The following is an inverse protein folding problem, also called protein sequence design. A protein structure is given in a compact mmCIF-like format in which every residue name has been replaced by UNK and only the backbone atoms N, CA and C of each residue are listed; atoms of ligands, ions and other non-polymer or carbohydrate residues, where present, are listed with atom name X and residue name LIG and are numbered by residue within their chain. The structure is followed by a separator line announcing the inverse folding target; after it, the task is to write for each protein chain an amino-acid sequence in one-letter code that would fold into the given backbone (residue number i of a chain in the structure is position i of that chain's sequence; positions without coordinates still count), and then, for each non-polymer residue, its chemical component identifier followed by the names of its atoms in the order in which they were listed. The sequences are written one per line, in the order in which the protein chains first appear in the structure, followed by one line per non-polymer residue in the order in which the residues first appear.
data_IF_746355349740
#
_entry.id   IF_746355349740
#
_cell.length_a   1.000
_cell.length_b   1.000
_cell.length_c   1.000
_cell.angle_alpha   90.00
_cell.angle_beta   90.00
_cell.angle_gamma   90.00
#
_symmetry.space_group_name_H-M   'P 1'
#
loop_
_entity.id
_entity.type
_entity.pdbx_description
1 polymer ?
#
# COMPACT_ATOMS: atom_id res chain seq x y z
N UNK A 1 83.27 0.15 -23.89
CA UNK A 1 82.23 -0.62 -24.81
C UNK A 1 80.77 -0.96 -24.37
N UNK A 2 79.93 -0.45 -25.00
CA UNK A 2 78.39 -0.44 -24.66
C UNK A 2 77.78 -0.49 -23.07
N UNK A 3 76.85 0.64 -22.95
CA UNK A 3 75.49 1.18 -23.74
C UNK A 3 74.83 2.06 -22.88
N UNK A 4 74.46 3.54 -23.70
CA UNK A 4 73.25 3.83 -23.74
C UNK A 4 72.25 4.33 -22.54
N UNK A 5 72.24 5.71 -22.71
CA UNK A 5 71.31 6.80 -22.64
C UNK A 5 69.91 6.23 -22.48
N UNK A 6 68.71 6.41 -21.25
CA UNK A 6 67.73 6.19 -21.50
C UNK A 6 66.74 7.37 -20.40
N UNK A 7 65.62 8.68 -20.50
CA UNK A 7 65.20 9.51 -20.42
C UNK A 7 64.45 9.60 -18.79
N UNK A 8 64.18 10.78 -18.05
CA UNK A 8 63.92 10.97 -17.26
C UNK A 8 62.36 11.46 -17.51
N UNK A 9 61.39 10.95 -16.44
CA UNK A 9 59.63 11.53 -17.08
C UNK A 9 59.66 12.05 -16.06
N UNK A 10 58.80 13.04 -16.22
CA UNK A 10 57.76 14.18 -15.54
C UNK A 10 56.65 13.87 -14.54
N UNK A 11 56.48 14.05 -13.71
CA UNK A 11 55.20 14.26 -12.80
C UNK A 11 55.42 15.36 -11.99
N UNK A 12 54.04 16.21 -12.02
CA UNK A 12 53.00 15.42 -11.78
C UNK A 12 52.36 16.75 -10.74
N UNK A 13 52.31 17.21 -10.58
CA UNK A 13 52.10 18.30 -9.41
C UNK A 13 50.69 19.33 -9.35
N UNK A 14 49.70 18.59 -8.67
CA UNK A 14 48.82 19.23 -8.24
C UNK A 14 47.28 19.56 -8.77
N UNK A 15 46.17 18.74 -8.91
CA UNK A 15 44.92 18.80 -9.04
C UNK A 15 44.30 19.21 -8.20
N UNK A 16 43.62 20.33 -7.53
CA UNK A 16 43.01 20.68 -6.22
C UNK A 16 41.54 20.16 -6.54
N UNK A 17 41.87 18.87 -5.38
CA UNK A 17 40.88 17.98 -5.31
C UNK A 17 39.47 19.05 -5.05
N UNK A 18 39.00 19.62 -5.71
CA UNK A 18 37.83 20.15 -5.24
C UNK A 18 36.83 19.37 -4.04
N UNK A 19 36.54 20.21 -2.80
CA UNK A 19 35.89 20.04 -1.74
C UNK A 19 34.74 19.98 -2.00
N UNK A 20 34.25 18.28 -1.80
CA UNK A 20 32.82 17.61 -2.40
C UNK A 20 32.05 18.14 -0.74
N UNK A 21 31.57 19.26 -1.14
CA UNK A 21 30.50 19.29 -0.18
C UNK A 21 29.81 17.99 0.50
N UNK A 22 30.40 17.73 1.23
CA UNK A 22 29.59 16.80 2.45
C UNK A 22 28.46 17.78 2.55
N UNK A 23 27.28 17.55 2.49
CA UNK A 23 25.92 17.87 3.05
C UNK A 23 26.07 18.28 4.67
N UNK A 24 25.97 18.72 5.54
CA UNK A 24 25.38 19.15 6.80
C UNK A 24 25.25 17.85 7.73
N UNK A 25 25.49 17.49 8.58
CA UNK A 25 25.20 16.43 9.37
C UNK A 25 24.05 16.50 9.53
N UNK A 26 22.78 17.44 9.45
CA UNK A 26 21.44 17.62 9.08
C UNK A 26 20.69 17.02 7.87
N UNK A 27 21.30 17.01 6.58
CA UNK A 27 21.46 17.06 5.41
C UNK A 27 21.33 15.09 5.56
N UNK A 28 22.37 15.16 6.29
CA UNK A 28 22.20 13.60 5.97
C UNK A 28 21.32 12.80 6.83
N UNK A 29 20.80 12.55 7.80
CA UNK A 29 20.00 12.88 8.64
C UNK A 29 18.79 12.76 7.88
N UNK A 30 18.48 13.86 7.11
CA UNK A 30 16.86 14.03 6.73
C UNK A 30 16.93 12.98 5.05
N UNK A 31 18.07 13.01 4.55
CA UNK A 31 18.39 12.10 3.74
C UNK A 31 18.11 10.39 3.71
N UNK A 32 18.78 9.85 4.85
CA UNK A 32 18.18 8.66 6.10
C UNK A 32 16.91 8.75 5.97
N UNK A 33 16.11 9.58 7.04
CA UNK A 33 14.89 9.77 6.84
C UNK A 33 13.83 9.68 6.28
N UNK A 34 14.19 10.14 4.59
CA UNK A 34 13.75 10.04 3.32
C UNK A 34 13.90 8.60 3.23
N UNK A 35 14.29 8.02 2.84
CA UNK A 35 15.05 6.52 2.31
C UNK A 35 14.49 6.07 3.14
N UNK A 36 14.32 5.93 4.41
CA UNK A 36 13.89 4.97 5.43
C UNK A 36 11.85 5.13 5.15
N UNK A 37 11.82 6.07 5.42
CA UNK A 37 10.33 6.36 4.72
C UNK A 37 9.84 5.90 3.53
N UNK A 38 10.56 6.24 2.20
CA UNK A 38 10.41 5.26 1.32
C UNK A 38 10.33 3.79 1.28
N UNK A 39 11.50 3.20 2.13
CA UNK A 39 11.74 2.10 1.92
C UNK A 39 10.24 1.58 2.93
N UNK A 40 9.89 1.89 4.04
CA UNK A 40 8.52 1.47 4.49
C UNK A 40 7.01 1.42 3.51
N UNK A 41 7.28 2.42 2.54
CA UNK A 41 5.66 3.06 1.88
C UNK A 41 5.86 2.32 0.42
N UNK A 42 7.08 1.89 -0.03
CA UNK A 42 7.45 1.80 -1.87
C UNK A 42 6.06 0.52 -1.94
N UNK A 43 6.29 -0.46 -1.72
CA UNK A 43 4.89 -1.47 -2.16
C UNK A 43 4.19 -1.17 -1.77
N UNK A 44 3.29 -0.48 -1.60
CA UNK A 44 2.20 -0.64 -0.91
C UNK A 44 1.49 1.11 -1.32
N UNK A 45 2.22 2.36 -1.99
CA UNK A 45 1.81 3.17 -2.45
C UNK A 45 0.48 3.07 -3.55
N UNK A 46 0.62 2.39 -4.10
CA UNK A 46 -0.56 2.59 -5.18
C UNK A 46 -1.78 1.90 -4.88
N UNK A 47 -2.02 0.94 -3.50
CA UNK A 47 -3.17 0.72 -3.21
C UNK A 47 -3.55 1.27 -2.07
N UNK A 48 -2.55 2.36 -1.19
CA UNK A 48 -2.56 2.67 0.37
C UNK A 48 -2.67 4.17 0.25
N UNK A 49 -2.39 5.07 -0.44
CA UNK A 49 -2.12 6.29 -0.64
C UNK A 49 -3.39 7.00 -1.96
N UNK A 50 -3.25 6.58 -3.02
CA UNK A 50 -3.53 7.09 -4.37
C UNK A 50 -5.42 7.08 -4.07
N UNK A 51 -6.16 5.92 -3.41
CA UNK A 51 -7.52 6.08 -3.49
C UNK A 51 -8.41 7.29 -2.02
N UNK A 52 -7.10 7.92 -1.64
CA UNK A 52 -7.87 8.95 -0.42
C UNK A 52 -7.60 10.18 -1.84
N UNK A 53 -7.16 10.95 -2.02
CA UNK A 53 -7.09 12.15 -3.02
C UNK A 53 -7.95 11.55 -4.25
N UNK A 54 -8.27 10.71 -4.32
CA UNK A 54 -8.56 10.01 -5.61
C UNK A 54 -10.58 10.42 -5.35
N UNK A 55 -10.83 9.91 -4.33
CA UNK A 55 -12.07 9.77 -3.56
C UNK A 55 -12.46 11.26 -3.11
N UNK A 56 -11.64 11.93 -2.20
CA UNK A 56 -11.54 13.38 -1.78
C UNK A 56 -11.66 13.74 -3.38
N UNK A 57 -10.99 13.93 -4.74
CA UNK A 57 -11.27 14.80 -5.86
C UNK A 57 -12.77 14.12 -6.38
N UNK A 58 -13.19 12.74 -6.29
CA UNK A 58 -14.88 12.75 -6.55
C UNK A 58 -15.94 13.66 -5.81
N UNK A 59 -15.60 13.52 -4.49
CA UNK A 59 -16.54 14.11 -3.47
C UNK A 59 -16.38 15.81 -3.65
N UNK A 60 -15.38 16.00 -4.37
CA UNK A 60 -15.44 18.11 -4.61
C UNK A 60 -15.79 17.87 -6.02
N UNK A 61 -15.64 17.54 -7.22
CA UNK A 61 -16.58 17.14 -8.02
C UNK A 61 -17.94 16.80 -8.45
N UNK A 62 -18.31 16.19 -7.47
CA UNK A 62 -19.88 15.97 -7.09
C UNK A 62 -20.43 17.13 -6.39
N UNK A 63 -20.09 18.00 -5.60
CA UNK A 63 -20.77 19.14 -5.58
C UNK A 63 -20.37 20.15 -5.88
N UNK A 64 -19.45 20.55 -7.41
CA UNK A 64 -18.77 21.08 -8.32
C UNK A 64 -18.36 22.03 -7.88
N UNK A 65 -17.14 21.54 -6.67
CA UNK A 65 -16.58 22.45 -6.20
C UNK A 65 -15.41 23.58 -7.02
N UNK A 66 -14.81 24.55 -6.97
CA UNK A 66 -13.90 25.64 -7.44
C UNK A 66 -12.27 25.09 -7.79
N UNK A 67 -11.90 25.21 -8.97
CA UNK A 67 -10.82 24.48 -8.70
C UNK A 67 -9.86 25.01 -8.32
N UNK A 68 -9.98 26.08 -7.50
CA UNK A 68 -9.04 26.59 -6.51
C UNK A 68 -9.48 25.98 -4.91
N UNK A 69 -10.60 25.51 -4.58
CA UNK A 69 -10.83 24.91 -3.97
C UNK A 69 -10.06 23.15 -4.03
N UNK A 70 -10.66 23.01 -4.92
CA UNK A 70 -9.53 21.58 -5.50
C UNK A 70 -8.04 21.19 -5.53
N UNK A 71 -7.09 22.53 -5.67
CA UNK A 71 -6.15 22.63 -5.37
C UNK A 71 -5.46 22.77 -4.40
N UNK A 72 -6.53 23.57 -3.37
CA UNK A 72 -6.44 23.64 -1.90
C UNK A 72 -6.74 22.56 -0.96
N UNK A 73 -7.92 21.58 -1.63
CA UNK A 73 -8.67 20.25 -0.46
C UNK A 73 -7.22 19.32 -0.82
N UNK A 74 -6.92 18.78 -1.71
CA UNK A 74 -6.26 17.79 -1.99
C UNK A 74 -4.75 17.69 -1.89
N UNK A 75 -3.63 18.81 -1.66
CA UNK A 75 -2.84 18.38 0.14
C UNK A 75 -3.19 17.67 0.60
N UNK A 76 -4.38 18.08 1.31
CA UNK A 76 -4.50 17.76 3.15
C UNK A 76 -4.96 16.33 2.72
N UNK A 77 -5.85 15.40 2.00
CA UNK A 77 -5.92 14.85 1.72
C UNK A 77 -5.10 13.73 1.00
N UNK A 78 -3.79 14.30 0.22
CA UNK A 78 -2.53 13.51 -0.06
C UNK A 78 -1.78 13.26 1.55
N UNK A 79 -1.97 14.11 2.28
CA UNK A 79 -1.34 14.45 3.93
C UNK A 79 -1.66 13.02 4.46
N UNK A 80 -3.24 13.02 4.15
CA UNK A 80 -4.12 12.18 5.22
C UNK A 80 -4.05 10.47 4.71
N UNK A 81 -4.16 10.41 3.29
CA UNK A 81 -3.55 9.48 2.84
C UNK A 81 -2.34 8.52 3.20
N UNK A 82 -1.67 9.51 2.73
CA UNK A 82 0.07 9.28 3.09
C UNK A 82 0.20 8.67 4.81
N UNK A 83 -0.57 9.49 5.78
CA UNK A 83 -0.23 9.04 7.25
C UNK A 83 -1.59 8.00 7.39
N UNK A 84 -2.39 7.81 6.90
CA UNK A 84 -3.27 5.98 6.91
C UNK A 84 -2.46 4.79 6.39
N UNK A 85 -1.40 5.18 4.94
CA UNK A 85 -0.59 3.90 4.33
C UNK A 85 0.39 4.08 5.88
N UNK A 86 0.90 5.18 5.77
CA UNK A 86 2.60 4.89 6.98
C UNK A 86 2.02 4.03 7.72
N UNK A 87 1.00 4.61 8.86
CA UNK A 87 0.83 4.15 9.93
C UNK A 87 0.53 2.09 9.96
N UNK A 88 -0.05 2.09 9.01
CA UNK A 88 -0.50 0.79 8.75
C UNK A 88 1.08 -0.10 8.78
N UNK A 89 1.75 0.48 7.70
CA UNK A 89 2.74 -0.28 7.00
C UNK A 89 3.95 -0.79 8.03
N UNK A 90 4.15 0.42 8.95
CA UNK A 90 4.97 0.42 9.73
C UNK A 90 4.49 -0.63 10.71
N UNK A 91 3.09 -0.73 11.57
CA UNK A 91 2.61 -1.79 12.41
C UNK A 91 2.93 -3.09 11.95
N UNK A 92 2.38 -3.24 10.52
CA UNK A 92 2.93 -4.29 9.58
C UNK A 92 4.30 -5.08 9.26
N UNK A 93 4.74 -4.32 9.53
CA UNK A 93 6.53 -4.69 9.46
C UNK A 93 7.29 -4.85 10.79
N UNK A 94 6.59 -3.95 11.90
CA UNK A 94 6.70 -4.14 13.23
C UNK A 94 6.72 -6.28 13.59
N UNK A 95 5.19 -6.44 13.22
CA UNK A 95 4.65 -7.60 13.58
C UNK A 95 5.21 -8.69 12.97
N UNK A 96 5.30 -8.45 11.49
CA UNK A 96 6.00 -9.22 10.55
C UNK A 96 7.37 -9.62 10.31
N UNK A 97 8.02 -9.52 11.20
CA UNK A 97 9.74 -8.94 11.42
C UNK A 97 10.22 -10.96 10.35
N UNK A 98 9.60 -12.61 10.51
CA UNK A 98 10.24 -12.99 10.93
C UNK A 98 9.39 -13.62 9.20
N UNK A 99 8.71 -13.41 8.78
CA UNK A 99 7.72 -13.47 7.52
C UNK A 99 8.33 -12.68 6.22
N UNK A 100 8.64 -11.40 6.98
CA UNK A 100 9.19 -10.45 5.87
C UNK A 100 10.84 -10.90 5.50
N UNK A 101 11.64 -11.43 6.31
CA UNK A 101 13.09 -12.04 6.11
C UNK A 101 12.90 -12.80 4.77
N UNK A 102 11.35 -13.75 4.84
CA UNK A 102 11.21 -14.47 3.54
C UNK A 102 10.87 -14.30 2.54
N UNK A 103 10.04 -13.24 2.65
CA UNK A 103 9.26 -12.73 1.72
C UNK A 103 9.63 -11.36 0.93
N UNK A 104 10.02 -10.37 2.11
CA UNK A 104 10.55 -9.16 1.63
C UNK A 104 11.83 -8.62 2.45
N UNK A 105 13.07 -9.69 2.05
CA UNK A 105 13.89 -9.10 3.35
C UNK A 105 14.32 -8.20 2.71
N UNK A 106 14.18 -7.07 2.03
CA UNK A 106 14.31 -5.50 1.60
C UNK A 106 13.65 -4.35 2.49
N UNK A 107 12.85 -5.09 3.39
CA UNK A 107 11.72 -4.15 4.05
C UNK A 107 12.84 -3.56 5.14
N UNK A 108 12.41 -2.21 5.49
CA UNK A 108 13.66 -1.83 6.47
C UNK A 108 14.16 -2.42 7.83
N UNK A 109 12.86 -2.88 8.72
CA UNK A 109 13.37 -3.55 9.60
C UNK A 109 14.09 -5.13 9.48
N UNK A 110 13.09 -5.64 8.58
CA UNK A 110 14.15 -7.08 8.19
C UNK A 110 15.76 -7.26 7.31
N UNK A 111 15.46 -5.94 6.77
CA UNK A 111 17.48 -5.94 6.09
C UNK A 111 18.07 -5.32 7.17
N UNK A 112 17.31 -4.58 8.40
CA UNK A 112 18.16 -4.18 9.56
C UNK A 112 18.35 -2.68 9.31
N UNK A 113 18.47 -1.81 8.44
CA UNK A 113 18.22 -0.64 8.00
C UNK A 113 17.57 0.22 9.13
N UNK A 114 16.61 -0.35 10.02
CA UNK A 114 16.21 0.23 11.32
C UNK A 114 16.01 -0.81 12.38
N UNK A 115 16.36 -0.88 13.57
CA UNK A 115 15.73 -1.38 14.68
C UNK A 115 14.53 -1.01 15.12
N UNK A 116 14.28 -2.29 15.22
CA UNK A 116 12.64 -2.70 16.19
C UNK A 116 12.30 -1.81 16.90
N UNK A 117 13.34 -1.63 17.67
CA UNK A 117 12.54 -0.36 19.17
C UNK A 117 12.19 1.20 18.24
N UNK A 118 13.14 1.77 17.17
CA UNK A 118 12.78 2.55 16.48
C UNK A 118 11.86 2.67 15.45
N UNK A 119 11.48 1.37 15.16
CA UNK A 119 9.92 1.06 14.15
C UNK A 119 9.07 1.30 15.48
N UNK A 120 8.96 1.19 16.44
CA UNK A 120 7.95 1.18 17.47
C UNK A 120 7.82 2.81 17.91
N UNK A 121 8.85 2.95 18.10
CA UNK A 121 8.58 4.97 18.67
C UNK A 121 7.76 5.50 17.45
N UNK A 122 8.36 5.33 16.11
CA UNK A 122 8.21 5.79 15.20
C UNK A 122 6.66 5.90 14.26
N UNK A 123 5.92 4.33 14.81
CA UNK A 123 4.72 3.89 14.80
C UNK A 123 4.00 5.04 16.15
N UNK A 124 4.11 5.10 17.12
CA UNK A 124 3.46 5.67 18.10
C UNK A 124 3.57 6.86 17.85
N UNK A 125 4.76 7.35 17.06
CA UNK A 125 4.68 9.09 16.52
C UNK A 125 3.58 9.29 15.48
N UNK A 126 3.88 8.15 14.32
CA UNK A 126 2.92 8.65 13.49
C UNK A 126 1.86 8.32 13.70
N UNK A 127 0.76 7.77 14.51
CA UNK A 127 -0.75 7.08 14.73
C UNK A 127 -1.24 8.34 15.39
N UNK A 128 -0.22 9.02 16.54
CA UNK A 128 -0.47 10.40 17.66
C UNK A 128 -0.33 11.26 16.01
N UNK A 129 0.46 11.71 15.23
CA UNK A 129 0.29 12.57 14.18
C UNK A 129 -1.02 12.34 13.13
N UNK A 130 -1.46 11.12 13.01
CA UNK A 130 -2.32 10.97 11.90
C UNK A 130 -3.32 11.21 12.82
N UNK A 131 -4.15 11.14 14.23
CA UNK A 131 -5.06 10.79 14.95
C UNK A 131 -5.06 12.87 14.93
N UNK A 132 -4.06 13.37 15.48
CA UNK A 132 -4.12 14.48 15.96
C UNK A 132 -4.48 15.63 14.36
N UNK A 133 -3.79 15.10 13.19
CA UNK A 133 -4.56 15.09 12.23
C UNK A 133 -5.72 15.47 12.02
N UNK A 134 -6.54 14.01 11.26
CA UNK A 134 -7.83 13.65 11.18
C UNK A 134 -8.81 14.45 12.20
N UNK A 135 -8.36 15.60 13.18
CA UNK A 135 -9.16 15.81 14.23
C UNK A 135 -9.42 17.33 13.01
N UNK A 136 -8.39 17.77 12.28
CA UNK A 136 -8.15 19.57 11.74
C UNK A 136 -8.94 19.30 10.50
N UNK A 137 -9.13 17.85 9.85
CA UNK A 137 -10.17 17.41 9.07
C UNK A 137 -11.72 17.26 9.40
N UNK A 138 -11.97 16.66 10.47
CA UNK A 138 -13.06 16.12 11.53
C UNK A 138 -13.53 15.08 10.53
N UNK A 139 -12.19 14.07 10.68
CA UNK A 139 -12.61 12.79 10.22
C UNK A 139 -12.03 11.89 11.20
N UNK A 140 -12.44 12.07 12.43
CA UNK A 140 -12.00 11.14 13.56
C UNK A 140 -12.21 10.25 13.67
N UNK A 141 -13.12 9.88 13.59
CA UNK A 141 -14.39 8.59 13.36
C UNK A 141 -13.58 7.55 12.62
N UNK A 142 -13.97 7.74 11.30
CA UNK A 142 -13.06 6.90 10.46
C UNK A 142 -11.33 6.29 10.75
N UNK A 143 -10.57 7.77 10.89
CA UNK A 143 -9.43 7.15 11.74
C UNK A 143 -8.56 6.45 12.40
N UNK A 144 -10.05 6.32 13.91
CA UNK A 144 -10.09 5.74 14.36
C UNK A 144 -10.48 4.22 14.49
N UNK A 145 -11.76 3.75 13.81
CA UNK A 145 -11.28 2.76 13.03
C UNK A 145 -10.22 2.47 12.63
N UNK A 146 -9.56 3.14 11.43
CA UNK A 146 -8.27 2.27 11.08
C UNK A 146 -6.98 2.01 12.03
N UNK A 147 -7.21 2.73 12.89
CA UNK A 147 -6.45 2.71 14.04
C UNK A 147 -6.40 1.00 14.79
N UNK A 148 -7.61 1.25 15.55
CA UNK A 148 -8.33 -0.43 15.69
C UNK A 148 -8.11 -1.23 15.14
N UNK A 149 -8.95 -1.40 13.92
CA UNK A 149 -8.38 -2.14 12.66
C UNK A 149 -6.52 -2.62 12.57
N UNK A 150 -5.81 -1.52 12.23
CA UNK A 150 -4.45 -1.48 12.37
C UNK A 150 -3.83 -2.06 13.73
N UNK A 151 -3.98 -2.21 14.74
CA UNK A 151 -4.43 -2.90 15.97
C UNK A 151 -4.96 -4.43 16.02
N UNK A 152 -5.62 -4.40 15.68
CA UNK A 152 -6.59 -5.78 15.47
C UNK A 152 -5.89 -6.73 14.11
N UNK A 153 -5.61 -6.45 13.03
CA UNK A 153 -4.85 -6.91 12.31
C UNK A 153 -3.39 -7.41 12.65
N UNK A 154 -2.91 -6.50 13.08
CA UNK A 154 -1.45 -6.38 13.43
C UNK A 154 -0.90 -7.26 14.58
N UNK A 155 -1.57 -6.96 16.07
CA UNK A 155 -1.28 -7.16 17.36
C UNK A 155 -2.63 -7.93 18.16
N UNK A 156 -3.29 -8.22 17.39
CA UNK A 156 -4.32 -9.43 18.28
C UNK A 156 -4.30 -10.06 17.19
N UNK A 157 -3.46 -10.68 16.50
CA UNK A 157 -3.47 -11.95 15.14
C UNK A 157 -4.77 -11.69 14.78
N UNK A 158 -5.40 -10.99 14.04
CA UNK A 158 -6.12 -11.24 13.14
C UNK A 158 -5.43 -11.25 11.65
N UNK A 159 -4.23 -10.91 11.24
CA UNK A 159 -4.05 -11.22 10.13
C UNK A 159 -3.59 -12.81 10.25
N UNK A 160 -3.64 -13.70 11.17
CA UNK A 160 -3.29 -15.11 11.50
C UNK A 160 -4.43 -15.86 10.53
N UNK A 161 -5.34 -15.50 10.35
CA UNK A 161 -6.53 -16.42 9.66
C UNK A 161 -6.95 -15.45 8.53
N UNK A 162 -6.91 -16.33 7.44
CA UNK A 162 -7.65 -15.40 6.00
C UNK A 162 -8.69 -14.51 6.43
N UNK A 163 -10.36 -15.31 6.61
CA UNK A 163 -10.93 -14.17 6.97
C UNK A 163 -11.03 -13.25 7.76
N UNK A 164 -10.28 -13.07 8.91
CA UNK A 164 -10.03 -11.99 9.55
C UNK A 164 -9.39 -11.25 9.57
N UNK A 165 -8.27 -11.36 8.62
CA UNK A 165 -7.32 -10.70 7.61
C UNK A 165 -8.06 -9.63 6.62
N UNK A 166 -8.76 -10.30 5.79
CA UNK A 166 -9.45 -9.88 5.18
C UNK A 166 -10.32 -9.22 5.43
N UNK A 167 -11.58 -9.48 6.45
CA UNK A 167 -12.40 -8.35 7.03
C UNK A 167 -11.67 -6.97 7.87
N UNK A 168 -10.50 -7.36 8.26
CA UNK A 168 -9.58 -6.20 8.56
C UNK A 168 -9.41 -5.04 7.57
N UNK A 169 -9.45 -5.91 6.00
CA UNK A 169 -8.76 -4.80 5.05
C UNK A 169 -10.18 -4.42 4.49
N UNK A 170 -11.43 -4.82 4.58
CA UNK A 170 -12.41 -4.38 4.32
C UNK A 170 -12.84 -3.15 5.39
N UNK A 171 -12.10 -3.40 6.48
CA UNK A 171 -12.65 -2.59 7.58
C UNK A 171 -12.07 -1.12 7.17
N UNK A 172 -10.80 -0.85 7.10
CA UNK A 172 -9.59 -0.45 6.53
C UNK A 172 -10.00 0.35 5.07
N UNK A 173 -10.85 -0.31 4.11
CA UNK A 173 -11.52 0.08 2.51
C UNK A 173 -12.77 0.99 3.27
N UNK A 174 -13.37 0.51 4.25
CA UNK A 174 -14.29 1.76 4.65
C UNK A 174 -14.05 2.54 5.09
N UNK A 175 -12.60 3.22 6.38
CA UNK A 175 -12.07 3.66 7.04
C UNK A 175 -11.92 4.78 6.13
N UNK A 176 -10.74 4.61 4.93
CA UNK A 176 -10.15 5.12 4.36
C UNK A 176 -11.36 6.26 3.20
N UNK A 177 -12.13 5.52 2.87
CA UNK A 177 -12.97 5.78 1.66
C UNK A 177 -14.28 7.44 2.20
N UNK A 178 -14.36 6.27 3.74
CA UNK A 178 -15.13 7.37 4.37
C UNK A 178 -14.61 8.85 5.08
N UNK A 179 -13.15 8.70 5.08
CA UNK A 179 -12.77 9.84 5.53
C UNK A 179 -12.14 11.28 4.11
N UNK A 180 -11.74 9.98 2.65
CA UNK A 180 -11.53 10.64 2.05
C UNK A 180 -12.82 11.35 1.34
N UNK A 181 -13.90 11.09 1.20
CA UNK A 181 -15.09 11.88 0.69
C UNK A 181 -15.52 12.43 1.89
N UNK A 182 -15.17 12.55 2.87
CA UNK A 182 -15.66 13.45 4.09
C UNK A 182 -14.54 15.22 4.09
N UNK A 183 -13.18 14.79 3.28
CA UNK A 183 -12.40 15.79 2.76
C UNK A 183 -12.44 16.37 2.50
N UNK A 184 -13.22 15.98 1.06
CA UNK A 184 -14.06 16.43 -0.06
C UNK A 184 -15.57 17.30 0.24
N UNK A 185 -15.58 16.93 1.31
CA UNK A 185 -17.19 18.28 1.84
C UNK A 185 -18.49 17.85 1.28
N UNK A 186 -18.67 16.42 0.27
CA UNK A 186 -20.09 16.12 0.37
C UNK A 186 -20.74 15.65 1.31
N UNK A 187 -21.87 15.55 0.89
CA UNK A 187 -23.59 14.78 1.33
C UNK A 187 -23.03 13.33 1.96
N UNK A 188 -22.67 12.46 2.63
CA UNK A 188 -22.38 11.55 3.12
C UNK A 188 -23.17 10.44 2.46
N UNK A 189 -24.60 10.52 2.26
CA UNK A 189 -25.58 9.82 1.73
C UNK A 189 -25.03 9.10 0.33
N UNK A 190 -24.33 9.79 -0.83
CA UNK A 190 -24.16 9.20 -1.63
C UNK A 190 -22.37 8.58 -1.67
N UNK A 191 -21.64 9.58 -0.48
CA UNK A 191 -20.58 8.69 -0.33
C UNK A 191 -20.78 7.14 0.05
N UNK A 192 -21.52 7.05 1.20
CA UNK A 192 -21.77 5.72 1.38
C UNK A 192 -22.03 4.99 0.71
N UNK A 193 -23.14 5.16 -0.42
CA UNK A 193 -23.45 4.04 -1.58
C UNK A 193 -22.17 3.75 -2.36
N UNK A 194 -20.87 4.69 -2.29
CA UNK A 194 -19.96 4.17 -3.57
C UNK A 194 -19.16 3.47 -2.71
N UNK A 195 -18.70 3.86 -1.31
CA UNK A 195 -18.27 2.86 -0.11
C UNK A 195 -18.62 1.57 -0.25
N UNK A 196 -20.05 1.38 0.06
CA UNK A 196 -20.94 0.07 0.40
C UNK A 196 -20.12 -0.81 -0.90
N UNK A 197 -20.35 -0.07 -2.00
CA UNK A 197 -19.77 -1.58 -3.71
C UNK A 197 -17.91 -1.62 -3.42
N UNK A 198 -17.32 -0.51 -3.46
CA UNK A 198 -16.07 -0.36 -3.47
C UNK A 198 -16.08 -1.40 -2.19
N UNK A 199 -16.21 -1.53 -1.41
CA UNK A 199 -15.60 -2.30 0.02
C UNK A 199 -15.91 -3.71 -0.22
N UNK A 200 -17.14 -4.27 -0.82
CA UNK A 200 -17.32 -5.39 -1.03
C UNK A 200 -16.89 -5.79 -2.38
N UNK A 201 -16.25 -5.20 -3.64
CA UNK A 201 -15.58 -5.63 -4.47
C UNK A 201 -14.17 -5.74 -3.74
N UNK A 202 -13.79 -4.74 -3.05
CA UNK A 202 -12.15 -5.16 -2.63
C UNK A 202 -11.89 -6.29 -1.55
N UNK A 203 -13.32 -7.07 -1.22
CA UNK A 203 -13.18 -7.83 -0.20
C UNK A 203 -12.19 -9.00 -0.90
N UNK A 204 -12.58 -9.39 -1.96
CA UNK A 204 -11.98 -10.52 -3.04
C UNK A 204 -10.88 -10.60 -3.65
N UNK A 205 -10.35 -9.34 -3.99
CA UNK A 205 -9.24 -9.14 -4.69
C UNK A 205 -7.97 -9.36 -3.36
N UNK A 206 -8.31 -8.75 -1.86
CA UNK A 206 -7.16 -9.15 -0.62
C UNK A 206 -6.41 -10.21 -0.97
N UNK A 207 -7.11 -11.78 -0.78
CA UNK A 207 -6.67 -12.82 -0.77
C UNK A 207 -5.40 -12.92 -1.96
N UNK A 208 -5.52 -12.15 -2.71
CA UNK A 208 -4.51 -12.11 -4.27
C UNK A 208 -3.19 -11.96 -3.52
N UNK A 209 -3.01 -11.13 -2.65
CA UNK A 209 -1.50 -10.40 -2.16
C UNK A 209 -1.01 -11.52 -1.34
N UNK A 210 -2.10 -12.32 -1.07
CA UNK A 210 -1.79 -13.66 0.40
C UNK A 210 -0.73 -14.75 -1.16
N UNK A 211 -1.05 -15.02 -2.23
CA UNK A 211 -0.66 -15.90 -3.01
C UNK A 211 1.07 -15.94 -3.29
N UNK A 212 1.56 -14.54 -3.15
CA UNK A 212 3.54 -14.58 -3.20
C UNK A 212 3.49 -14.72 -1.40
N UNK A 213 2.77 -14.64 -0.65
CA UNK A 213 3.01 -14.32 0.56
C UNK A 213 3.20 -15.56 1.54
N UNK A 214 2.77 -16.99 0.73
CA UNK A 214 2.58 -18.41 1.42
C UNK A 214 4.41 -18.70 2.00
N UNK A 215 5.28 -18.62 1.00
CA UNK A 215 6.11 -18.80 2.39
C UNK A 215 6.24 -18.51 3.21
N UNK A 216 6.65 -17.22 3.46
CA UNK A 216 6.38 -16.88 4.67
C UNK A 216 5.49 -17.05 5.69
N UNK A 217 4.02 -16.65 5.09
CA UNK A 217 3.06 -17.00 5.96
C UNK A 217 3.25 -18.47 6.90
N UNK A 218 3.35 -19.79 5.98
CA UNK A 218 3.82 -21.14 6.59
C UNK A 218 4.75 -20.73 7.47
N UNK A 219 6.15 -19.65 7.23
CA UNK A 219 7.34 -20.04 8.42
C UNK A 219 6.87 -18.97 9.25
N UNK A 220 6.02 -18.75 9.55
CA UNK A 220 5.08 -18.05 11.09
C UNK A 220 4.01 -18.73 11.18
N UNK A 221 3.08 -19.79 10.48
CA UNK A 221 2.16 -20.63 11.04
C UNK A 221 1.10 -19.76 10.50
N UNK A 222 1.03 -18.72 9.78
CA UNK A 222 -0.60 -18.25 9.49
C UNK A 222 -1.16 -19.41 8.78
N UNK A 223 -2.75 -18.96 8.79
CA UNK A 223 -3.57 -19.93 8.09
C UNK A 223 -4.38 -18.86 7.23
N UNK A 224 -4.02 -18.42 6.00
CA UNK A 224 -4.04 -17.57 5.03
C UNK A 224 -5.07 -18.28 3.82
N UNK A 225 -5.49 -17.45 3.34
CA UNK A 225 -6.39 -17.73 2.23
C UNK A 225 -5.38 -18.95 1.01
N UNK A 226 -4.80 -18.61 0.48
CA UNK A 226 -3.88 -19.87 -0.06
C UNK A 226 -3.19 -20.72 0.54
N UNK A 227 -3.39 -20.90 1.83
CA UNK A 227 -3.09 -22.01 2.87
C UNK A 227 -4.05 -22.90 3.10
N UNK A 228 -5.08 -22.24 3.47
CA UNK A 228 -6.66 -22.89 3.89
C UNK A 228 -7.44 -23.95 2.36
N UNK A 229 -7.04 -22.99 1.29
CA UNK A 229 -7.80 -23.53 0.15
C UNK A 229 -6.53 -24.65 -1.05
N UNK A 230 -5.29 -24.70 -0.98
CA UNK A 230 -4.29 -24.18 -1.72
C UNK A 230 -4.43 -23.52 -2.97
N UNK A 231 -3.33 -23.41 -4.24
CA UNK A 231 -2.95 -22.40 -4.71
C UNK A 231 -4.40 -22.60 -5.83
N UNK A 232 -4.98 -23.69 -6.36
CA UNK A 232 -5.82 -23.74 -7.60
C UNK A 232 -6.78 -23.41 -7.22
N UNK A 233 -7.64 -23.90 -5.92
CA UNK A 233 -8.66 -23.33 -5.28
C UNK A 233 -8.58 -21.62 -4.68
N UNK A 234 -7.57 -21.25 -4.31
CA UNK A 234 -7.47 -19.88 -4.07
C UNK A 234 -7.70 -19.21 -5.06
N UNK A 235 -6.95 -19.33 -6.28
CA UNK A 235 -7.30 -18.38 -8.00
C UNK A 235 -8.67 -18.81 -7.89
N UNK A 236 -8.89 -19.51 -8.15
CA UNK A 236 -10.28 -19.55 -8.35
C UNK A 236 -11.27 -18.53 -7.64
N UNK A 237 -11.24 -18.90 -6.28
CA UNK A 237 -11.78 -18.09 -5.72
C UNK A 237 -12.12 -16.60 -5.15
N UNK A 238 -10.74 -16.32 -5.44
CA UNK A 238 -10.73 -14.84 -5.98
C UNK A 238 -10.76 -14.35 -7.31
N UNK A 239 -10.83 -15.37 -8.35
CA UNK A 239 -11.53 -14.94 -9.69
C UNK A 239 -12.99 -14.86 -9.66
N UNK A 240 -13.67 -15.70 -9.10
CA UNK A 240 -14.80 -16.22 -9.10
C UNK A 240 -15.67 -14.61 -7.75
N UNK A 241 -14.81 -14.20 -7.14
CA UNK A 241 -14.94 -13.19 -6.24
C UNK A 241 -14.93 -11.71 -7.02
N UNK A 242 -14.12 -11.49 -7.61
CA UNK A 242 -14.12 -10.23 -8.40
C UNK A 242 -14.85 -10.37 -9.45
N UNK A 243 -15.10 -11.61 -10.27
CA UNK A 243 -16.23 -11.42 -11.48
C UNK A 243 -17.26 -11.05 -10.67
N UNK A 244 -17.72 -11.70 -9.80
CA UNK A 244 -19.12 -11.65 -9.00
C UNK A 244 -19.32 -9.77 -8.48
N UNK A 245 -17.94 -9.33 -8.27
CA UNK A 245 -18.19 -7.99 -7.82
C UNK A 245 -17.86 -6.97 -8.83
N UNK A 246 -17.58 -7.40 -9.92
CA UNK A 246 -17.88 -6.62 -11.77
C UNK A 246 -19.13 -6.60 -11.83
N UNK A 247 -19.79 -7.63 -11.95
CA UNK A 247 -21.37 -7.99 -12.00
C UNK A 247 -21.92 -6.82 -11.31
N UNK A 248 -21.78 -7.16 -9.97
CA UNK A 248 -22.41 -6.12 -9.39
C UNK A 248 -22.01 -4.58 -9.24
N UNK A 249 -20.91 -4.20 -9.64
CA UNK A 249 -20.60 -2.90 -9.46
C UNK A 249 -21.38 -2.64 -11.00
N UNK A 250 -21.40 -3.22 -11.97
CA UNK A 250 -21.83 -3.06 -13.76
C UNK A 250 -23.28 -3.30 -13.66
N UNK A 251 -23.95 -3.65 -13.05
CA UNK A 251 -25.60 -4.15 -12.82
C UNK A 251 -25.89 -2.53 -12.14
N UNK A 252 -24.92 -2.24 -10.64
CA UNK A 252 -25.61 -1.08 -10.23
C UNK A 252 -25.70 0.55 -10.58
N UNK A 253 -24.28 0.33 -11.54
CA UNK A 253 -23.81 1.77 -12.45
C UNK A 253 -24.75 1.75 -13.95
N UNK A 254 -24.43 0.82 -14.45
CA UNK A 254 -24.81 0.61 -15.95
C UNK A 254 -26.62 -0.10 -16.41
N UNK A 255 -26.99 -0.76 -15.81
CA UNK A 255 -28.60 -0.90 -16.08
C UNK A 255 -29.24 0.24 -15.64
N UNK A 256 -28.88 0.79 -14.65
CA UNK A 256 -29.73 2.07 -13.59
C UNK A 256 -29.55 3.34 -14.20
N UNK A 257 -28.19 3.89 -15.05
CA UNK A 257 -27.25 4.85 -15.17
C UNK A 257 -27.27 5.07 -16.64
N UNK A 258 -26.84 4.39 -17.55
CA UNK A 258 -26.31 4.72 -18.59
C UNK A 258 -25.05 3.26 -19.47
N UNK A 259 -25.82 2.41 -20.51
CA UNK A 259 -24.29 1.64 -20.68
C UNK A 259 -23.78 2.44 -22.20
N UNK A 260 -22.08 2.78 -21.83
CA UNK A 260 -21.62 3.08 -23.12
C UNK A 260 -20.07 2.72 -23.54
N UNK A 261 -19.23 3.30 -24.08
CA UNK A 261 -17.76 2.17 -24.37
C UNK A 261 -16.50 2.33 -23.23
N UNK A 262 -16.59 2.56 -21.98
CA UNK A 262 -15.85 3.27 -21.43
C UNK A 262 -16.34 2.03 -20.62
N UNK A 263 -17.73 1.48 -20.02
CA UNK A 263 -17.95 0.64 -19.63
C UNK A 263 -17.74 -0.79 -20.08
N UNK A 264 -17.61 -0.81 -21.35
CA UNK A 264 -17.48 -2.04 -22.48
C UNK A 264 -15.77 -1.95 -22.11
N UNK A 265 -15.12 -1.09 -22.31
CA UNK A 265 -13.92 -1.59 -22.12
C UNK A 265 -13.28 -1.64 -20.96
N UNK A 266 -13.79 -1.03 -19.41
CA UNK A 266 -13.66 -1.53 -18.52
C UNK A 266 -13.85 -3.13 -18.43
N UNK A 267 -15.22 -2.99 -18.64
CA UNK A 267 -15.62 -4.54 -18.23
C UNK A 267 -14.66 -6.09 -18.90
N UNK A 268 -14.26 -5.44 -19.89
CA UNK A 268 -13.35 -6.20 -20.91
C UNK A 268 -11.79 -6.40 -20.06
N UNK A 269 -11.02 -5.46 -20.28
CA UNK A 269 -9.57 -5.21 -19.25
C UNK A 269 -9.89 -5.91 -17.96
N UNK A 270 -10.93 -5.78 -16.97
CA UNK A 270 -11.14 -6.22 -15.54
C UNK A 270 -11.59 -8.13 -15.95
N UNK A 271 -11.98 -8.41 -16.80
CA UNK A 271 -12.23 -9.92 -17.51
C UNK A 271 -10.72 -10.50 -17.76
N UNK A 272 -10.22 -9.59 -18.46
CA UNK A 272 -8.66 -10.20 -18.84
C UNK A 272 -7.83 -10.13 -17.78
N UNK A 273 -7.93 -9.45 -16.38
CA UNK A 273 -6.95 -9.08 -15.58
C UNK A 273 -7.67 -10.67 -14.46
N UNK A 274 -8.83 -11.09 -14.53
CA UNK A 274 -9.55 -11.95 -13.52
C UNK A 274 -8.93 -13.17 -14.43
N UNK A 275 -8.88 -13.56 -15.64
CA UNK A 275 -8.13 -14.60 -16.34
C UNK A 275 -6.95 -14.77 -16.05
N UNK A 276 -6.03 -13.53 -16.27
CA UNK A 276 -4.76 -13.68 -15.40
C UNK A 276 -4.10 -14.27 -14.53
N UNK A 277 -5.21 -13.74 -13.41
CA UNK A 277 -4.89 -14.13 -11.98
C UNK A 277 -5.05 -16.08 -12.02
N UNK A 278 -5.36 -16.60 -12.98
CA UNK A 278 -5.64 -18.03 -12.95
C UNK A 278 -4.26 -18.82 -14.02
N UNK A 279 -4.35 -17.56 -14.77
CA UNK A 279 -3.47 -18.36 -15.86
C UNK A 279 -1.91 -17.80 -15.71
N UNK A 280 -1.42 -16.75 -15.16
CA UNK A 280 -0.18 -16.11 -15.13
C UNK A 280 -0.01 -16.64 -13.57
N UNK A 281 0.99 -17.78 -13.52
CA UNK A 281 1.75 -18.40 -12.22
C UNK A 281 3.07 -17.65 -12.37
N UNK A 282 3.45 -17.33 -11.02
CA UNK A 282 4.65 -16.84 -10.67
C UNK A 282 5.58 -17.71 -11.54
N UNK A 283 6.61 -17.44 -11.73
CA UNK A 283 7.65 -18.42 -11.84
C UNK A 283 8.32 -18.51 -10.57
N UNK A 284 7.86 -20.11 -10.15
CA UNK A 284 8.40 -20.89 -8.99
C UNK A 284 9.72 -20.99 -8.91
N UNK A 285 10.49 -20.37 -8.26
CA UNK A 285 11.97 -20.16 -7.53
C UNK A 285 11.91 -20.86 -6.28
N UNK A 286 11.12 -22.00 -6.43
CA UNK A 286 11.20 -23.18 -5.79
C UNK A 286 10.03 -24.21 -6.04
N UNK A 287 10.54 -25.56 -6.70
CA UNK A 287 8.93 -26.30 -7.06
C UNK A 287 8.21 -26.58 -6.19
N UNK A 288 7.06 -26.35 -6.67
CA UNK A 288 5.50 -26.75 -5.74
C UNK A 288 5.37 -28.31 -6.23
N UNK A 289 5.65 -29.48 -5.58
CA UNK A 289 5.26 -30.72 -5.99
C UNK A 289 4.89 -30.82 -4.51
N UNK A 290 3.46 -31.14 -4.89
CA UNK A 290 2.43 -32.33 -3.59
C UNK A 290 2.47 -31.02 -2.60
N UNK A 291 1.07 -31.14 -2.12
CA UNK A 291 0.30 -31.59 -1.65
C UNK A 291 -1.16 -31.35 -1.68
#
# INVERSE_FOLDING_TARGET
MLKQKTAAPADGDQFPLSKFHLPSALGNVLWHELQLCYGFVRRDLGTGLLPVPGFALASLLYRKASTEEIYRVIPYAFLYGFLYLYTFVVANQIDGVAEDKVNKPDRPIASGATTLQAAKIRWVALTSIYLAYSYTLGVEKPTMLWIATTIAHNFLGFANFGPTKDGCMGAGCIAQLTAAWAIGGSQSEMGWEWIKYITLYMLWPIPLQDLRDVPGDKAVGRLTTPILLGDTLSRIYISAGIITSQYLLVRHRILEYRYDVSTIVLSVLLAIMSLAVVFIKQPSKLGWSGI
#
